data_IF_245074880371
#
_entry.id   IF_245074880371
#
_cell.length_a   1.000
_cell.length_b   1.000
_cell.length_c   1.000
_cell.angle_alpha   90.00
_cell.angle_beta   90.00
_cell.angle_gamma   90.00
#
_symmetry.space_group_name_H-M   'P 1'
#
loop_
_entity.id
_entity.type
_entity.pdbx_description
1 polymer ?
#
# COMPACT_ATOMS: atom_id res chain seq x y z
N UNK A 1 -0.58 4.40 -18.69
CA UNK A 1 0.94 3.43 -17.94
C UNK A 1 0.76 3.47 -16.53
N UNK A 2 0.54 2.67 -15.57
CA UNK A 2 0.69 2.75 -13.93
C UNK A 2 1.95 1.56 -13.75
N UNK A 3 2.50 2.28 -12.29
CA UNK A 3 3.84 1.86 -11.86
C UNK A 3 3.36 1.03 -10.74
N UNK A 4 3.28 -0.34 -10.64
CA UNK A 4 2.75 -1.26 -9.76
C UNK A 4 3.93 -2.08 -8.87
N UNK A 5 3.88 -2.27 -7.48
CA UNK A 5 4.68 -2.97 -6.26
C UNK A 5 3.41 -3.50 -5.75
N UNK A 6 3.71 -4.71 -5.37
CA UNK A 6 3.25 -6.00 -4.65
C UNK A 6 4.39 -6.18 -3.31
N UNK A 7 3.36 -6.16 -2.35
CA UNK A 7 3.80 -6.55 -1.04
C UNK A 7 3.17 -7.70 -0.77
N UNK A 8 3.75 -8.80 -0.54
CA UNK A 8 2.99 -10.12 0.80
C UNK A 8 3.05 -9.93 1.82
N UNK A 9 2.83 -10.47 2.84
CA UNK A 9 2.69 -10.34 4.36
C UNK A 9 2.12 -11.31 5.02
N UNK A 10 2.79 -11.98 5.87
CA UNK A 10 2.05 -13.08 7.13
C UNK A 10 1.62 -12.41 8.00
N UNK A 11 2.65 -11.75 8.78
CA UNK A 11 1.96 -11.09 9.85
C UNK A 11 1.48 -9.42 9.78
N UNK A 12 0.74 -9.37 11.39
CA UNK A 12 -0.21 -8.10 11.22
C UNK A 12 1.10 -7.37 11.55
N UNK A 13 0.61 -6.12 11.00
CA UNK A 13 1.56 -4.35 11.55
C UNK A 13 1.81 -3.50 10.56
N UNK A 14 3.16 -4.76 9.83
CA UNK A 14 3.85 -3.61 9.42
C UNK A 14 4.36 -4.36 7.48
N UNK A 15 4.26 -3.51 6.94
CA UNK A 15 4.60 -3.86 5.40
C UNK A 15 6.50 -3.34 5.38
N UNK A 16 7.42 -4.05 5.05
CA UNK A 16 8.69 -3.93 5.11
C UNK A 16 8.90 -4.00 3.06
N UNK A 17 10.10 -3.05 2.73
CA UNK A 17 10.64 -3.21 1.92
C UNK A 17 10.31 -2.32 1.01
N UNK A 18 9.10 -1.11 1.02
CA UNK A 18 8.45 -0.19 0.55
C UNK A 18 9.63 1.12 0.39
N UNK A 19 10.19 0.90 -0.52
CA UNK A 19 11.52 2.04 -1.60
C UNK A 19 11.09 3.02 -1.74
N UNK A 20 11.57 4.40 -1.60
CA UNK A 20 11.42 5.77 -2.29
C UNK A 20 10.42 6.24 -2.77
N UNK A 21 9.40 5.85 -1.87
CA UNK A 21 8.14 6.82 -2.18
C UNK A 21 8.04 7.50 -2.39
N UNK A 22 8.75 8.82 -2.34
CA UNK A 22 9.12 10.19 -2.89
C UNK A 22 9.60 10.36 -4.34
N UNK A 23 10.11 9.36 -4.55
CA UNK A 23 10.44 9.33 -6.27
C UNK A 23 9.70 8.71 -7.11
N UNK A 24 8.51 7.92 -6.26
CA UNK A 24 7.77 7.34 -7.14
C UNK A 24 6.70 8.55 -8.11
N UNK A 25 6.15 7.80 -9.68
CA UNK A 25 5.40 8.75 -10.32
C UNK A 25 3.87 8.75 -9.51
N UNK A 26 3.29 10.01 -9.65
CA UNK A 26 1.87 10.50 -9.77
C UNK A 26 0.74 8.69 -9.87
N UNK A 27 0.69 7.90 -11.18
CA UNK A 27 0.16 6.92 -11.05
C UNK A 27 0.52 5.82 -10.56
N UNK A 28 1.51 5.60 -9.49
CA UNK A 28 2.37 4.51 -8.88
C UNK A 28 0.30 3.72 -8.07
N UNK A 29 1.08 2.83 -7.62
CA UNK A 29 -0.01 1.72 -6.79
C UNK A 29 0.19 0.85 -6.14
N UNK A 30 0.42 1.12 -4.83
CA UNK A 30 1.14 0.02 -3.66
C UNK A 30 0.14 -0.69 -3.31
N UNK A 31 0.15 -2.27 -3.74
CA UNK A 31 -1.13 -3.68 -3.25
C UNK A 31 -0.35 -4.04 -2.42
N UNK A 32 -0.95 -4.40 -1.10
CA UNK A 32 -0.41 -4.85 0.03
C UNK A 32 -1.22 -6.62 0.19
N UNK A 33 -0.86 -7.83 0.05
CA UNK A 33 -1.44 -8.72 0.59
C UNK A 33 -1.31 -9.07 1.70
N UNK A 34 -1.96 -9.40 2.34
CA UNK A 34 -1.95 -10.36 3.44
C UNK A 34 -2.53 -11.78 3.24
N UNK A 35 -1.85 -12.34 4.02
CA UNK A 35 -2.02 -13.78 3.64
C UNK A 35 -2.22 -14.35 5.19
N UNK A 36 -3.41 -15.26 5.06
CA UNK A 36 -3.80 -15.56 6.72
C UNK A 36 -4.03 -17.55 6.32
N UNK A 37 -3.25 -18.22 7.36
CA UNK A 37 -3.46 -19.46 7.42
C UNK A 37 -4.97 -19.88 7.74
N UNK A 38 -5.80 -19.12 8.14
CA UNK A 38 -7.12 -19.98 8.62
C UNK A 38 -7.97 -19.19 8.40
N UNK A 39 -7.88 -17.96 7.77
CA UNK A 39 -8.54 -16.74 7.09
C UNK A 39 -8.43 -16.51 5.71
N UNK A 40 -9.81 -15.84 5.35
CA UNK A 40 -9.58 -15.44 3.99
C UNK A 40 -8.57 -14.22 3.64
N UNK A 41 -8.04 -14.41 2.84
CA UNK A 41 -6.69 -13.69 2.09
C UNK A 41 -7.39 -12.25 2.01
N UNK A 42 -6.82 -10.95 2.75
CA UNK A 42 -6.89 -10.09 2.09
C UNK A 42 -6.13 -8.70 1.72
N UNK A 43 -6.54 -8.47 0.60
CA UNK A 43 -6.05 -6.87 -0.26
C UNK A 43 -6.10 -5.42 -0.15
N UNK A 44 -5.31 -5.07 -0.34
CA UNK A 44 -5.43 -3.62 -0.21
C UNK A 44 -4.63 -2.59 -0.86
N UNK A 45 -4.97 -1.87 -1.74
CA UNK A 45 -4.67 -1.17 -2.76
C UNK A 45 -4.36 0.42 -2.06
N UNK A 46 -3.30 1.34 -2.44
CA UNK A 46 -2.61 2.55 -1.92
C UNK A 46 -2.46 3.26 -3.14
N UNK A 47 -3.12 4.80 -3.66
CA UNK A 47 -1.75 5.64 -4.39
C UNK A 47 -0.47 6.02 -3.54
N UNK A 48 0.24 6.79 -4.00
CA UNK A 48 1.48 7.35 -3.91
C UNK A 48 0.72 7.93 -2.16
N UNK A 49 -0.25 8.99 -2.89
CA UNK A 49 -0.35 9.98 -1.48
C UNK A 49 -0.34 9.40 -0.09
N UNK A 50 -1.42 8.04 -0.20
CA UNK A 50 -1.75 7.34 0.76
C UNK A 50 -0.88 6.30 1.45
N UNK A 51 0.37 5.70 0.47
CA UNK A 51 1.29 5.25 1.04
C UNK A 51 2.60 6.05 1.55
N UNK A 52 2.61 7.48 0.74
CA UNK A 52 3.19 7.94 1.55
C UNK A 52 2.97 8.58 3.02
N UNK A 53 1.52 8.90 3.55
CA UNK A 53 0.99 9.01 4.90
C UNK A 53 1.08 7.82 5.77
N UNK A 54 1.05 6.82 4.93
CA UNK A 54 1.45 5.72 5.84
C UNK A 54 3.09 5.19 6.00
N UNK A 55 3.54 6.10 5.40
CA UNK A 55 4.95 5.21 4.93
C UNK A 55 6.07 6.15 6.69
N UNK A 56 6.68 4.93 7.77
CA UNK A 56 7.09 5.68 8.76
C UNK A 56 8.54 5.09 9.16
N UNK A 57 9.79 5.59 9.51
CA UNK A 57 10.64 4.90 10.00
C UNK A 57 12.06 6.29 10.07
N UNK A 58 12.93 5.82 10.75
CA UNK A 58 13.70 7.36 10.87
C UNK A 58 14.56 7.28 9.36
N UNK A 59 14.98 8.63 9.43
CA UNK A 59 15.24 8.94 8.67
C UNK A 59 16.78 8.22 7.18
N UNK A 60 16.04 7.53 6.29
CA UNK A 60 17.09 6.56 5.80
C UNK A 60 16.16 6.07 4.50
N UNK A 61 16.61 5.06 3.88
CA UNK A 61 16.76 4.52 2.31
C UNK A 61 15.92 3.25 2.29
N UNK A 62 15.85 2.36 3.86
CA UNK A 62 14.86 1.71 3.77
C UNK A 62 13.93 2.44 5.10
N UNK A 63 12.47 2.64 4.64
CA UNK A 63 11.75 2.64 5.08
C UNK A 63 10.57 2.01 5.48
N UNK A 64 9.69 1.62 6.29
CA UNK A 64 8.22 0.33 6.70
C UNK A 64 7.10 1.33 6.28
N UNK A 65 6.24 0.89 5.63
CA UNK A 65 4.81 1.47 5.74
C UNK A 65 3.74 0.26 6.90
N UNK A 66 3.63 1.67 7.75
CA UNK A 66 2.95 0.71 9.10
C UNK A 66 1.76 0.74 8.61
N UNK A 67 1.08 -0.63 8.47
CA UNK A 67 -0.52 -0.66 8.15
C UNK A 67 -0.82 -1.63 8.89
N UNK A 68 -0.91 -1.05 10.51
CA UNK A 68 -2.19 -2.19 11.14
C UNK A 68 -3.63 -2.06 11.18
N UNK A 69 -4.09 -3.07 11.74
CA UNK A 69 -6.04 -3.18 11.05
C UNK A 69 -6.75 -1.81 11.25
N UNK A 70 -6.28 -0.82 12.23
CA UNK A 70 -7.17 0.06 12.71
C UNK A 70 -6.99 0.76 10.81
N UNK A 71 -5.65 0.71 10.29
CA UNK A 71 -5.50 1.98 9.08
C UNK A 71 -5.98 0.97 8.19
N UNK A 72 -6.13 -0.33 7.95
CA UNK A 72 -6.76 -1.08 7.00
C UNK A 72 -7.84 -0.66 6.33
N UNK A 73 -9.11 -1.08 7.73
CA UNK A 73 -10.59 -0.60 8.15
C UNK A 73 -10.56 0.32 6.74
N UNK A 74 -10.08 1.82 6.97
CA UNK A 74 -10.08 3.02 6.40
C UNK A 74 -10.32 2.62 4.54
N UNK A 75 -9.24 1.44 4.00
CA UNK A 75 -8.94 0.99 2.95
C UNK A 75 -9.59 -0.52 2.55
N UNK A 76 -10.41 -1.20 3.39
CA UNK A 76 -11.14 -2.51 2.77
C UNK A 76 -11.46 -2.29 1.65
N UNK A 77 -12.68 -0.87 1.02
CA UNK A 77 -13.53 -0.95 0.39
C UNK A 77 -13.02 -0.87 -1.11
N UNK A 78 -11.85 -0.16 -1.01
CA UNK A 78 -11.10 0.52 -1.68
C UNK A 78 -10.42 -0.43 -2.92
N UNK A 79 -11.44 -0.34 -4.37
CA UNK A 79 -10.61 -1.22 -5.56
C UNK A 79 -9.71 -0.45 -6.32
N UNK A 80 -9.16 -1.51 -7.43
CA UNK A 80 -8.27 -1.21 -8.57
C UNK A 80 -8.78 -0.43 -9.05
N UNK A 81 -10.19 -0.75 -9.52
CA UNK A 81 -10.83 0.40 -10.67
C UNK A 81 -11.27 1.40 -9.90
N UNK A 82 -11.35 1.80 -9.05
CA UNK A 82 -12.07 2.87 -8.41
C UNK A 82 -10.70 3.83 -8.42
N UNK A 83 -9.65 3.19 -8.32
CA UNK A 83 -8.31 3.87 -7.86
C UNK A 83 -7.86 3.92 -9.42
N UNK A 84 -7.76 3.52 -10.79
CA UNK A 84 -7.46 3.83 -11.76
C UNK A 84 -8.55 5.00 -12.30
N UNK A 85 -9.66 4.64 -12.06
CA UNK A 85 -10.38 5.87 -12.40
C UNK A 85 -10.49 7.35 -11.91
N UNK A 86 -10.13 7.34 -10.50
CA UNK A 86 -9.83 8.52 -10.01
C UNK A 86 -8.45 9.26 -10.33
N UNK A 87 -7.23 8.02 -11.18
CA UNK A 87 -5.64 8.74 -11.61
C UNK A 87 -6.23 9.07 -12.95
N UNK A 88 -7.14 8.78 -13.71
CA UNK A 88 -7.78 9.21 -14.93
C UNK A 88 -8.17 10.44 -15.42
N UNK A 89 -8.98 11.05 -13.96
CA UNK A 89 -9.89 11.98 -14.15
C UNK A 89 -9.01 12.77 -13.15
N UNK A 90 -7.84 13.02 -12.81
CA UNK A 90 -6.83 13.86 -12.05
C UNK A 90 -5.82 14.33 -12.39
#
# INVERSE_FOLDING_TARGET
>A
YYEIQIKSVKTYNTVVGVKNLHEKPKNYILIIYYRHDQNQDEFYYLKLKQSQELWTGPDGDWKEVYFQKTKREKYKNQTLEHLANVLLNS
#
